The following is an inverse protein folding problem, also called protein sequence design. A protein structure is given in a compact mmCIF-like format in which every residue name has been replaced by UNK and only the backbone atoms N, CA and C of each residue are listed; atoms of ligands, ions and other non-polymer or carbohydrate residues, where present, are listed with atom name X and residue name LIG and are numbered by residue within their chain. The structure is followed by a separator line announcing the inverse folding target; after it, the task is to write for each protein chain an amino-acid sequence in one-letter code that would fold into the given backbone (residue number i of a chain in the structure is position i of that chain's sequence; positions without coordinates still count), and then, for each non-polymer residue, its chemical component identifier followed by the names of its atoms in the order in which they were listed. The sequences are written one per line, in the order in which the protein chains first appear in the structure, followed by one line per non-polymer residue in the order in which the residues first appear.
data_IF_239265577415
#
_entry.id   IF_239265577415
#
_cell.length_a   1.000
_cell.length_b   1.000
_cell.length_c   1.000
_cell.angle_alpha   90.00
_cell.angle_beta   90.00
_cell.angle_gamma   90.00
#
_symmetry.space_group_name_H-M   'P 1'
#
loop_
_entity.id
_entity.type
_entity.pdbx_description
1 polymer ?
#
# COMPACT_ATOMS: atom_id res chain seq x y z
N UNK A 1 0.43 -7.37 6.94
CA UNK A 1 1.20 -8.32 6.24
C UNK A 1 1.27 -7.04 5.28
N UNK A 2 2.77 -6.87 4.68
CA UNK A 2 3.11 -6.29 3.56
C UNK A 2 2.73 -7.23 1.99
N UNK A 3 2.32 -6.37 1.40
CA UNK A 3 1.81 -8.00 0.04
C UNK A 3 2.40 -6.62 -1.10
N UNK A 4 2.62 -5.49 -1.47
CA UNK A 4 3.26 -5.08 -2.27
C UNK A 4 4.51 -3.32 -2.02
N UNK A 5 5.34 -3.30 -2.71
CA UNK A 5 6.03 -2.02 -2.38
C UNK A 5 5.95 -1.70 -3.87
N UNK A 6 5.90 -0.76 -4.53
CA UNK A 6 6.47 0.04 -5.55
C UNK A 6 7.46 1.31 -5.52
N UNK A 7 8.65 0.99 -6.25
CA UNK A 7 9.80 2.69 -5.63
C UNK A 7 9.80 3.22 -7.07
N UNK A 8 9.38 4.55 -7.58
CA UNK A 8 9.65 5.54 -8.48
C UNK A 8 10.46 6.85 -8.07
N UNK A 9 11.55 6.54 -8.93
CA UNK A 9 12.61 7.53 -8.90
C UNK A 9 12.72 8.39 -10.50
N UNK A 10 12.67 9.40 -10.44
CA UNK A 10 12.52 10.83 -11.57
C UNK A 10 13.61 11.36 -11.43
N UNK A 11 14.91 11.85 -12.38
CA UNK A 11 15.64 12.52 -12.33
C UNK A 11 15.44 13.41 -13.51
N UNK A 12 15.33 14.48 -13.05
CA UNK A 12 15.13 15.46 -14.49
C UNK A 12 16.51 16.56 -14.19
N UNK A 13 17.12 17.25 -15.05
CA UNK A 13 17.97 17.89 -15.33
C UNK A 13 17.74 19.04 -16.75
N UNK A 14 17.19 20.83 -16.23
CA UNK A 14 17.01 21.58 -16.90
C UNK A 14 18.28 22.40 -17.12
N UNK A 15 19.00 22.50 -18.11
CA UNK A 15 20.04 23.76 -18.47
C UNK A 15 19.55 24.54 -19.20
N UNK A 16 19.20 25.82 -18.86
CA UNK A 16 19.15 27.33 -19.29
C UNK A 16 20.72 28.19 -19.54
N UNK A 17 20.43 28.51 -20.53
CA UNK A 17 21.91 29.11 -21.09
C UNK A 17 21.37 30.63 -21.85
N UNK A 18 22.64 31.60 -21.72
CA UNK A 18 22.99 32.81 -22.47
C UNK A 18 23.08 32.33 -23.94
N UNK A 19 22.18 32.53 -24.84
CA UNK A 19 23.36 32.00 -26.21
C UNK A 19 24.50 32.49 -26.52
N UNK A 20 25.56 32.11 -26.84
CA UNK A 20 26.90 32.63 -27.39
C UNK A 20 27.95 32.78 -25.92
N UNK A 21 27.52 33.71 -25.10
CA UNK A 21 28.10 33.99 -23.67
C UNK A 21 28.08 32.37 -22.67
N UNK A 22 26.81 31.29 -22.67
CA UNK A 22 26.75 29.95 -22.20
C UNK A 22 27.80 29.38 -22.76
N UNK A 23 28.21 29.53 -23.45
CA UNK A 23 29.38 28.29 -24.76
C UNK A 23 30.93 28.52 -24.08
N UNK A 24 30.92 29.65 -23.44
CA UNK A 24 32.39 30.35 -23.54
C UNK A 24 33.11 29.35 -22.40
N UNK A 25 34.48 28.84 -23.48
CA UNK A 25 35.50 28.15 -22.02
C UNK A 25 35.76 28.51 -20.90
N UNK A 26 35.96 28.50 -19.45
CA UNK A 26 36.07 28.64 -17.98
C UNK A 26 35.06 29.99 -17.76
N UNK A 27 34.17 30.50 -18.48
CA UNK A 27 33.70 31.40 -18.09
C UNK A 27 32.04 31.25 -18.18
N UNK A 28 31.64 30.20 -19.36
CA UNK A 28 30.49 29.58 -19.43
C UNK A 28 29.38 29.47 -18.08
N UNK A 29 30.07 29.32 -17.17
CA UNK A 29 29.33 28.53 -16.28
C UNK A 29 28.43 29.29 -15.00
N UNK A 30 29.02 31.26 -15.76
CA UNK A 30 28.22 32.08 -14.79
C UNK A 30 27.04 32.74 -15.78
N UNK A 31 26.86 32.12 -16.84
CA UNK A 31 26.04 32.69 -17.96
C UNK A 31 25.31 31.22 -18.50
N UNK A 32 25.25 30.57 -17.04
CA UNK A 32 23.96 28.89 -17.58
C UNK A 32 23.83 28.81 -15.62
N UNK A 33 22.35 28.44 -15.64
CA UNK A 33 21.50 27.72 -14.80
C UNK A 33 21.34 26.38 -15.04
N UNK A 34 21.54 25.21 -14.30
CA UNK A 34 21.14 24.13 -14.37
C UNK A 34 20.32 23.64 -12.92
N UNK A 35 19.03 23.43 -13.08
CA UNK A 35 18.15 23.45 -12.18
C UNK A 35 18.04 20.86 -12.55
N UNK A 36 18.40 20.73 -11.28
CA UNK A 36 17.60 19.33 -11.13
C UNK A 36 16.82 19.00 -10.09
N UNK A 37 16.09 18.33 -10.95
CA UNK A 37 14.66 17.88 -9.61
C UNK A 37 15.01 16.40 -9.80
N UNK A 38 15.08 16.20 -8.60
CA UNK A 38 14.77 14.23 -8.01
C UNK A 38 14.02 14.09 -7.44
N UNK A 39 12.56 13.45 -7.73
CA UNK A 39 11.43 13.30 -7.09
C UNK A 39 11.78 11.39 -6.87
N UNK A 40 11.59 10.79 -5.72
CA UNK A 40 11.35 9.84 -5.01
C UNK A 40 9.92 9.67 -4.47
N UNK A 41 9.32 8.47 -5.14
CA UNK A 41 8.27 8.01 -4.53
C UNK A 41 7.79 6.56 -4.22
N UNK A 42 7.57 6.71 -2.96
CA UNK A 42 7.45 5.02 -2.34
C UNK A 42 5.60 4.92 -2.05
N UNK A 43 5.81 3.65 -2.55
CA UNK A 43 3.87 3.02 -2.36
C UNK A 43 4.11 2.08 -2.10
N UNK A 44 3.37 1.63 -0.86
CA UNK A 44 3.30 0.53 0.08
C UNK A 44 1.86 0.04 0.05
N UNK A 45 1.96 -1.22 -0.02
CA UNK A 45 0.14 -2.07 0.40
C UNK A 45 0.10 -2.82 1.18
N UNK A 46 -0.59 -2.50 2.42
CA UNK A 46 -0.52 -3.12 4.01
C UNK A 46 -2.22 -3.51 3.75
N UNK A 47 -2.39 -5.22 3.88
CA UNK A 47 -3.89 -5.50 4.24
C UNK A 47 -3.20 -6.36 5.88
N UNK A 48 -4.09 -6.16 6.97
CA UNK A 48 -4.53 -6.50 8.09
C UNK A 48 -5.84 -7.79 8.27
N UNK A 49 -5.86 -9.13 7.98
CA UNK A 49 -6.98 -9.65 7.97
C UNK A 49 -7.18 -9.89 9.44
N UNK A 50 -8.52 -9.50 9.50
CA UNK A 50 -9.64 -9.90 10.62
C UNK A 50 -10.66 -11.04 10.66
N UNK A 51 -10.10 -11.99 11.62
CA UNK A 51 -11.27 -13.04 11.87
C UNK A 51 -12.57 -12.70 12.71
N UNK A 52 -13.41 -12.35 12.45
CA UNK A 52 -14.73 -12.36 12.95
C UNK A 52 -15.07 -13.61 13.23
N UNK A 53 -15.43 -13.26 14.83
CA UNK A 53 -16.45 -15.17 15.27
C UNK A 53 -17.89 -14.62 15.32
N UNK A 54 -18.79 -14.99 14.18
CA UNK A 54 -20.07 -15.10 14.51
C UNK A 54 -21.25 -15.47 15.58
N UNK A 55 -20.36 -16.12 16.74
CA UNK A 55 -20.88 -16.75 18.11
C UNK A 55 -21.92 -16.19 19.05
N UNK A 56 -21.42 -14.74 19.05
CA UNK A 56 -22.24 -13.78 19.94
C UNK A 56 -22.79 -12.60 19.28
N UNK A 57 -23.99 -12.49 19.31
CA UNK A 57 -25.09 -12.05 18.55
C UNK A 57 -24.44 -10.98 17.15
N UNK A 58 -24.45 -11.53 15.69
CA UNK A 58 -24.92 -11.16 14.58
C UNK A 58 -26.15 -10.44 14.47
N UNK A 59 -25.83 -9.38 14.06
CA UNK A 59 -27.21 -8.63 13.52
C UNK A 59 -27.45 -8.56 12.29
N UNK A 60 -26.67 -9.60 11.36
CA UNK A 60 -26.65 -10.33 10.17
C UNK A 60 -26.47 -12.02 10.32
N UNK A 61 -27.51 -12.13 11.04
CA UNK A 61 -28.12 -13.28 10.54
C UNK A 61 -27.63 -14.79 9.97
N UNK A 62 -25.73 -14.87 10.22
CA UNK A 62 -25.76 -16.24 10.05
C UNK A 62 -25.63 -17.33 11.74
N UNK A 63 -27.11 -17.71 11.96
CA UNK A 63 -26.86 -18.45 13.07
C UNK A 63 -26.43 -20.16 12.30
N UNK A 64 -25.63 -20.40 13.22
CA UNK A 64 -25.66 -22.09 13.18
C UNK A 64 -26.59 -22.58 13.70
N UNK A 65 -27.59 -22.95 13.03
CA UNK A 65 -28.62 -24.11 13.48
C UNK A 65 -28.06 -25.04 13.69
N UNK A 66 -27.30 -26.20 14.42
CA UNK A 66 -27.54 -27.24 14.07
C UNK A 66 -28.58 -28.52 13.40
N UNK A 67 -28.27 -29.33 12.65
CA UNK A 67 -29.42 -30.20 12.45
C UNK A 67 -29.95 -30.79 13.58
N UNK A 68 -30.78 -31.53 12.92
CA UNK A 68 -31.81 -32.46 14.15
C UNK A 68 -31.13 -33.68 14.88
N UNK A 69 -30.43 -34.42 13.87
CA UNK A 69 -28.98 -35.28 14.38
C UNK A 69 -27.68 -34.69 15.38
N UNK A 70 -27.69 -33.39 15.31
CA UNK A 70 -26.39 -32.86 16.16
C UNK A 70 -27.04 -32.40 17.08
N UNK A 71 -28.40 -31.94 16.63
CA UNK A 71 -28.77 -31.71 18.74
C UNK A 71 -29.14 -32.77 19.48
N UNK A 72 -29.40 -33.83 18.91
CA UNK A 72 -29.82 -35.10 19.48
C UNK A 72 -28.49 -36.10 20.31
N UNK A 73 -27.36 -35.63 19.13
CA UNK A 73 -25.66 -36.19 19.80
C UNK A 73 -25.55 -35.71 20.79
N UNK A 74 -25.31 -34.09 20.80
CA UNK A 74 -25.25 -33.27 21.99
C UNK A 74 -26.20 -33.50 23.29
N UNK A 75 -27.64 -33.42 22.99
CA UNK A 75 -28.49 -34.21 24.34
C UNK A 75 -27.94 -35.30 24.95
N UNK A 76 -28.01 -36.46 23.97
CA UNK A 76 -27.26 -37.51 24.46
C UNK A 76 -25.84 -37.85 25.12
N UNK A 77 -25.29 -36.52 25.12
CA UNK A 77 -23.71 -36.64 25.74
C UNK A 77 -23.86 -35.51 27.14
N UNK A 78 -25.19 -34.45 27.61
CA UNK A 78 -25.35 -33.86 28.62
C UNK A 78 -26.12 -35.03 29.69
N UNK A 79 -26.56 -35.40 29.32
CA UNK A 79 -27.57 -36.79 30.34
C UNK A 79 -26.90 -37.98 30.63
N UNK A 80 -25.15 -38.20 30.40
CA UNK A 80 -24.36 -39.26 31.16
C UNK A 80 -23.65 -38.46 32.48
#
# INVERSE_FOLDING_TARGET
LILSGIIQESDRATVTKVPILGDLPLLGSLFRSTNRNNTRQEVVVMITPQIMDDSDQSNFGYGYTPGREVRQFLQQQENR
#
